data_IF_444538131299
#
_entry.id   IF_444538131299
#
_cell.length_a   1.000
_cell.length_b   1.000
_cell.length_c   1.000
_cell.angle_alpha   90.00
_cell.angle_beta   90.00
_cell.angle_gamma   90.00
#
_symmetry.space_group_name_H-M   'P 1'
#
loop_
_entity.id
_entity.type
_entity.pdbx_description
1 polymer ?
#
# COMPACT_ATOMS: atom_id res chain seq x y z
N UNK A 1 24.99 65.22 2.23
CA UNK A 1 25.13 64.27 3.14
C UNK A 1 24.37 64.31 4.55
N UNK A 2 23.29 63.26 4.67
CA UNK A 2 23.35 61.75 4.38
C UNK A 2 21.79 61.25 4.38
N UNK A 3 21.29 60.01 3.79
CA UNK A 3 20.06 59.99 3.90
C UNK A 3 20.70 58.33 4.22
N UNK A 4 19.77 57.62 5.78
CA UNK A 4 20.36 56.48 5.89
C UNK A 4 18.90 55.40 5.58
N UNK A 5 19.40 54.87 4.92
CA UNK A 5 18.06 53.46 4.38
C UNK A 5 18.02 52.44 6.15
N UNK A 6 16.79 52.09 6.61
CA UNK A 6 17.19 51.29 7.18
C UNK A 6 16.17 50.02 6.48
N UNK A 7 17.40 48.79 6.05
CA UNK A 7 17.20 47.85 5.94
C UNK A 7 16.56 46.91 6.66
N UNK A 8 15.53 46.02 5.60
CA UNK A 8 15.04 44.81 6.02
C UNK A 8 15.45 43.66 7.09
N UNK A 9 15.10 43.77 8.16
CA UNK A 9 15.23 41.82 8.37
C UNK A 9 14.39 40.70 8.21
N UNK A 10 14.07 40.49 7.08
CA UNK A 10 13.16 39.41 6.72
C UNK A 10 13.73 37.61 6.64
N UNK A 11 13.83 37.27 8.18
CA UNK A 11 14.14 35.88 8.62
C UNK A 11 14.02 34.82 7.30
N UNK A 12 15.26 34.67 6.55
CA UNK A 12 14.96 33.48 5.29
C UNK A 12 15.08 32.05 6.50
N UNK A 13 13.39 32.00 6.37
CA UNK A 13 13.16 29.95 6.65
C UNK A 13 13.63 29.58 5.02
N UNK A 14 14.36 28.74 5.25
CA UNK A 14 14.60 28.12 4.22
C UNK A 14 13.48 27.40 3.37
N UNK A 15 13.10 27.12 2.37
CA UNK A 15 12.38 26.86 1.75
C UNK A 15 12.20 25.14 1.89
N UNK A 16 11.13 24.63 2.60
CA UNK A 16 10.51 23.29 2.49
C UNK A 16 10.64 22.66 1.15
N UNK A 17 11.86 22.14 0.78
CA UNK A 17 11.36 20.77 -0.25
C UNK A 17 10.58 20.34 -0.70
N UNK A 18 9.39 21.13 -1.93
CA UNK A 18 8.27 20.55 -2.01
C UNK A 18 8.69 19.47 -2.55
N UNK A 19 8.15 17.85 -2.45
CA UNK A 19 8.20 17.15 -3.09
C UNK A 19 6.76 16.33 -3.82
N UNK A 20 6.47 16.31 -4.94
CA UNK A 20 5.45 15.49 -5.38
C UNK A 20 5.47 14.01 -5.03
N UNK A 21 4.42 13.63 -4.22
CA UNK A 21 4.59 11.66 -3.98
C UNK A 21 2.81 11.29 -5.30
N UNK A 22 3.57 10.68 -6.00
CA UNK A 22 2.75 9.97 -6.88
C UNK A 22 2.53 8.49 -6.36
N UNK A 23 1.36 8.24 -6.14
CA UNK A 23 1.39 6.63 -6.13
C UNK A 23 0.30 5.78 -7.62
N UNK A 24 0.77 4.86 -7.47
CA UNK A 24 0.71 3.74 -8.66
C UNK A 24 0.38 2.71 -8.82
N UNK A 25 -0.02 1.58 -9.76
CA UNK A 25 -0.50 0.64 -9.44
C UNK A 25 1.23 -0.69 -9.70
N UNK A 26 1.87 0.26 -10.53
CA UNK A 26 3.24 -0.66 -10.67
C UNK A 26 3.93 -0.28 -9.56
N UNK A 27 4.13 1.19 -8.79
CA UNK A 27 5.05 1.14 -7.74
C UNK A 27 4.39 1.57 -6.78
N UNK A 28 4.32 1.58 -5.98
CA UNK A 28 3.60 2.40 -4.68
C UNK A 28 3.26 3.80 -4.19
N UNK A 29 5.04 4.21 -4.04
CA UNK A 29 5.48 5.62 -4.30
C UNK A 29 5.95 6.09 -5.34
N UNK A 30 6.17 7.11 -6.40
CA UNK A 30 7.44 7.37 -6.95
C UNK A 30 7.44 9.14 -6.45
N UNK A 31 8.15 9.55 -5.78
CA UNK A 31 8.53 10.80 -5.62
C UNK A 31 9.49 11.50 -6.20
N UNK A 32 9.29 12.89 -6.08
CA UNK A 32 9.83 13.74 -7.57
C UNK A 32 11.51 13.68 -7.00
N UNK A 33 12.16 13.73 -5.86
CA UNK A 33 13.36 12.99 -5.91
C UNK A 33 14.15 11.96 -6.28
N UNK A 34 13.18 11.25 -7.06
CA UNK A 34 13.43 9.66 -7.69
C UNK A 34 13.61 8.82 -6.86
N UNK A 35 13.42 8.68 -5.64
CA UNK A 35 13.26 7.69 -4.83
C UNK A 35 11.78 7.14 -5.06
N UNK A 36 11.80 5.72 -5.17
CA UNK A 36 10.26 4.94 -5.70
C UNK A 36 10.25 3.54 -4.62
N UNK A 37 9.22 3.44 -4.11
CA UNK A 37 8.55 2.54 -3.39
C UNK A 37 7.95 1.25 -3.78
N UNK A 38 8.42 0.09 -3.93
CA UNK A 38 7.94 -0.78 -4.03
C UNK A 38 6.47 -1.71 -4.20
N UNK A 39 5.48 -1.90 -4.73
CA UNK A 39 4.54 -2.35 -4.82
C UNK A 39 4.35 -3.51 -4.53
N UNK A 40 4.12 -3.99 -2.95
CA UNK A 40 4.06 -5.13 -2.90
C UNK A 40 2.75 -6.15 -2.99
N UNK A 41 2.49 -5.98 -4.14
CA UNK A 41 1.09 -6.52 -5.21
C UNK A 41 0.42 -7.40 -4.61
N UNK A 42 -0.66 -6.93 -3.75
CA UNK A 42 -1.38 -7.60 -2.89
C UNK A 42 -2.57 -8.27 -3.61
N UNK A 43 -2.80 -7.38 -4.40
CA UNK A 43 -4.21 -7.98 -5.30
C UNK A 43 -4.22 -9.35 -6.25
N UNK A 44 -2.93 -9.40 -6.99
CA UNK A 44 -2.38 -10.48 -7.72
C UNK A 44 -2.74 -11.87 -6.24
N UNK A 45 -1.83 -11.67 -5.07
CA UNK A 45 -2.12 -12.60 -4.50
C UNK A 45 -3.20 -12.87 -3.45
N UNK A 46 -3.96 -11.63 -3.71
CA UNK A 46 -5.38 -12.21 -2.92
C UNK A 46 -6.39 -13.17 -3.76
N UNK A 47 -5.98 -12.25 -5.42
CA UNK A 47 -7.22 -13.48 -6.45
C UNK A 47 -6.60 -15.30 -6.29
N UNK A 48 -5.28 -15.03 -6.10
CA UNK A 48 -4.84 -16.69 -6.06
C UNK A 48 -5.47 -17.61 -5.15
N UNK A 49 -5.23 -16.52 -4.14
CA UNK A 49 -5.68 -17.18 -2.93
C UNK A 49 -7.51 -17.11 -2.93
N UNK A 50 -8.09 -16.26 -3.60
CA UNK A 50 -9.73 -16.97 -3.55
C UNK A 50 -9.78 -18.04 -4.44
N UNK A 51 -9.28 -18.08 -5.11
CA UNK A 51 -9.45 -19.17 -6.46
C UNK A 51 -8.47 -20.27 -5.59
N UNK A 52 -7.88 -20.79 -4.70
CA UNK A 52 -7.06 -21.82 -4.39
C UNK A 52 -8.55 -22.57 -3.56
N UNK A 53 -9.10 -21.24 -2.35
CA UNK A 53 -10.42 -21.45 -1.41
C UNK A 53 -11.72 -21.91 -2.45
N UNK A 54 -11.88 -21.38 -3.32
CA UNK A 54 -13.09 -21.74 -4.35
C UNK A 54 -12.59 -23.02 -4.86
N UNK A 55 -11.74 -23.32 -5.23
CA UNK A 55 -11.35 -24.63 -5.55
C UNK A 55 -11.10 -26.19 -4.41
N UNK A 56 -11.32 -25.45 -3.39
CA UNK A 56 -11.45 -26.36 -2.45
C UNK A 56 -12.69 -26.63 -1.88
N UNK A 57 -13.49 -25.48 -1.83
CA UNK A 57 -14.78 -25.37 -1.77
C UNK A 57 -15.97 -26.43 -3.12
N UNK A 58 -15.66 -26.50 -3.79
CA UNK A 58 -16.13 -27.14 -4.73
C UNK A 58 -15.75 -28.64 -5.18
N UNK A 59 -14.44 -28.63 -4.76
CA UNK A 59 -14.08 -30.25 -4.21
C UNK A 59 -14.99 -31.29 -3.38
N UNK A 60 -15.68 -30.45 -2.66
CA UNK A 60 -16.34 -30.98 -0.87
C UNK A 60 -17.82 -30.74 -1.46
N UNK A 61 -18.43 -32.45 -0.81
CA UNK A 61 -20.00 -32.35 -1.18
C UNK A 61 -20.59 -30.94 -0.33
N UNK A 62 -21.52 -30.22 -1.21
CA UNK A 62 -22.06 -29.31 -0.74
C UNK A 62 -23.46 -29.51 0.56
N UNK A 63 -23.09 -28.71 1.67
CA UNK A 63 -23.51 -28.45 2.84
C UNK A 63 -23.50 -29.72 3.93
N UNK A 64 -22.35 -30.58 3.63
CA UNK A 64 -21.82 -31.49 4.41
C UNK A 64 -20.91 -30.48 5.74
N UNK A 65 -20.75 -31.30 6.73
CA UNK A 65 -19.98 -30.53 7.70
C UNK A 65 -18.23 -30.42 7.07
N UNK A 66 -17.79 -30.93 6.57
CA UNK A 66 -16.43 -30.68 5.99
C UNK A 66 -16.25 -29.22 5.35
N UNK A 67 -17.91 -29.59 4.45
CA UNK A 67 -17.78 -28.08 3.54
C UNK A 67 -17.95 -26.73 4.18
N UNK A 68 -19.05 -27.04 5.02
CA UNK A 68 -19.33 -25.45 6.06
C UNK A 68 -17.84 -25.55 6.84
N UNK A 69 -17.29 -26.23 7.27
CA UNK A 69 -16.15 -25.85 8.05
C UNK A 69 -14.79 -25.52 7.55
N UNK A 70 -14.64 -26.04 5.73
CA UNK A 70 -13.81 -25.27 5.02
C UNK A 70 -14.73 -23.80 5.21
N UNK A 71 -15.31 -23.21 4.21
CA UNK A 71 -16.30 -22.13 4.09
C UNK A 71 -16.30 -21.20 5.61
N UNK A 72 -16.12 -21.51 6.92
CA UNK A 72 -15.99 -20.73 7.78
C UNK A 72 -14.56 -20.69 8.19
N UNK A 73 -13.76 -21.86 8.13
CA UNK A 73 -12.45 -21.67 8.24
C UNK A 73 -11.38 -21.03 7.83
N UNK A 74 -11.61 -20.83 6.01
CA UNK A 74 -10.78 -20.01 5.22
C UNK A 74 -10.10 -18.49 5.53
N UNK A 75 -10.47 -18.08 6.62
CA UNK A 75 -10.20 -16.69 6.98
C UNK A 75 -8.85 -17.13 8.25
N UNK A 76 -9.09 -17.49 8.81
CA UNK A 76 -8.06 -18.01 10.06
C UNK A 76 -6.53 -18.77 9.94
N UNK A 77 -6.46 -19.34 8.61
CA UNK A 77 -5.34 -19.55 8.16
C UNK A 77 -4.26 -18.54 7.49
N UNK A 78 -3.77 -18.59 8.84
CA UNK A 78 -2.85 -17.23 8.98
C UNK A 78 -1.36 -18.23 8.40
N UNK A 79 -0.87 -17.63 7.33
CA UNK A 79 0.24 -18.25 6.67
C UNK A 79 1.29 -16.97 7.71
N UNK A 80 2.52 -17.83 8.59
CA UNK A 80 3.26 -16.77 9.19
C UNK A 80 4.19 -16.54 7.63
N UNK A 81 4.33 -14.76 7.83
CA UNK A 81 5.02 -13.93 6.40
C UNK A 81 4.42 -12.83 6.10
N UNK A 82 3.96 -11.95 6.95
CA UNK A 82 4.84 -10.91 7.12
C UNK A 82 5.57 -10.71 7.39
#
# INVERSE_FOLDING_TARGET
>A
MEEPEAEEQSSKEEPKKVVSVDLGITRLATLSDGCFLENPKPLERSLDRVRLLQRALSRKRFLSNNWLKTKTCEGTRTRKGF
#
